data_IF_766866953083
#
_entry.id   IF_766866953083
#
_cell.length_a   1.000
_cell.length_b   1.000
_cell.length_c   1.000
_cell.angle_alpha   90.00
_cell.angle_beta   90.00
_cell.angle_gamma   90.00
#
_symmetry.space_group_name_H-M   'P 1'
#
loop_
_entity.id
_entity.type
_entity.pdbx_description
1 polymer ?
#
# COMPACT_ATOMS: atom_id res chain seq x y z
N UNK A 1 8.53 6.44 -21.29
CA UNK A 1 7.26 7.14 -21.02
C UNK A 1 6.85 7.62 -19.91
N UNK A 2 5.94 8.20 -19.71
CA UNK A 2 5.70 8.30 -17.84
C UNK A 2 4.42 7.16 -18.03
N UNK A 3 4.41 6.38 -16.92
CA UNK A 3 3.46 5.53 -16.97
C UNK A 3 2.62 5.56 -15.31
N UNK A 4 1.11 5.53 -15.71
CA UNK A 4 0.47 5.26 -14.12
C UNK A 4 0.02 3.81 -14.03
N UNK A 5 0.70 3.15 -13.42
CA UNK A 5 0.06 1.93 -12.76
C UNK A 5 -0.85 1.71 -11.68
N UNK A 6 -1.92 1.54 -12.48
CA UNK A 6 -3.07 0.91 -10.93
C UNK A 6 -3.04 -0.25 -10.36
N UNK A 7 -2.55 -0.57 -9.28
CA UNK A 7 -2.68 -2.00 -8.50
C UNK A 7 -3.95 -2.17 -7.61
N UNK A 8 -4.69 -2.98 -8.18
CA UNK A 8 -5.74 -3.87 -7.50
C UNK A 8 -5.46 -4.37 -6.51
N UNK A 9 -6.43 -4.74 -5.33
CA UNK A 9 -6.11 -5.98 -4.23
C UNK A 9 -5.28 -7.20 -4.37
N UNK A 10 -5.39 -8.19 -6.05
CA UNK A 10 -4.49 -8.64 -6.13
C UNK A 10 -3.04 -8.59 -6.16
N UNK A 11 -2.96 -7.62 -6.63
CA UNK A 11 -1.39 -6.94 -6.30
C UNK A 11 -0.75 -6.25 -4.86
N UNK A 12 -1.85 -6.59 -4.17
CA UNK A 12 -1.27 -5.90 -2.74
C UNK A 12 -1.98 -7.41 -1.82
N UNK A 13 -2.67 -8.05 -1.88
CA UNK A 13 -2.93 -9.03 -1.04
C UNK A 13 -3.55 -10.44 -1.97
N UNK A 14 -3.23 -11.35 -2.51
CA UNK A 14 -2.71 -12.56 -3.51
C UNK A 14 -3.92 -13.37 -2.55
N UNK A 15 -3.64 -13.91 -1.72
CA UNK A 15 -4.72 -14.60 -0.83
C UNK A 15 -5.33 -14.05 0.21
N UNK A 16 -6.82 -14.03 0.00
CA UNK A 16 -8.26 -13.28 1.11
C UNK A 16 -7.99 -14.18 2.34
N UNK A 17 -7.52 -15.23 2.69
CA UNK A 17 -7.31 -15.98 3.76
C UNK A 17 -6.23 -15.29 4.56
N UNK A 18 -4.62 -14.88 3.53
CA UNK A 18 -3.93 -14.47 4.29
C UNK A 18 -3.24 -13.17 4.34
N UNK A 19 -3.73 -12.69 5.81
CA UNK A 19 -4.42 -11.38 6.12
C UNK A 19 -3.13 -10.53 6.93
N UNK A 20 -1.86 -11.36 6.82
CA UNK A 20 -0.61 -11.32 7.48
C UNK A 20 0.11 -9.78 7.00
N UNK A 21 0.87 -9.09 7.40
CA UNK A 21 1.52 -8.46 7.21
C UNK A 21 2.81 -8.99 5.98
N UNK A 22 3.47 -10.35 6.53
CA UNK A 22 4.63 -10.96 5.59
C UNK A 22 3.79 -11.75 4.50
N UNK A 23 2.36 -11.71 4.20
CA UNK A 23 1.53 -12.48 2.98
C UNK A 23 1.47 -11.39 2.00
N UNK A 24 1.24 -9.93 2.63
CA UNK A 24 1.02 -8.64 2.02
C UNK A 24 2.36 -8.06 1.69
N UNK A 25 3.73 -8.51 1.85
CA UNK A 25 4.64 -8.06 1.92
C UNK A 25 5.49 -8.79 0.84
N UNK A 26 5.01 -10.39 0.65
CA UNK A 26 5.47 -11.06 -0.11
C UNK A 26 4.71 -10.84 -2.13
N UNK A 27 3.57 -10.24 -1.50
CA UNK A 27 2.82 -9.88 -3.11
C UNK A 27 3.45 -8.69 -3.81
N UNK A 28 3.90 -7.50 -2.43
CA UNK A 28 4.29 -6.52 -3.07
C UNK A 28 5.76 -6.56 -3.48
N UNK A 29 6.78 -7.60 -3.74
CA UNK A 29 7.90 -8.64 -4.15
C UNK A 29 7.39 -8.57 -5.05
N UNK A 30 6.56 -9.49 -5.31
CA UNK A 30 6.14 -10.18 -6.78
C UNK A 30 5.64 -8.62 -8.01
N UNK A 31 5.05 -8.26 -7.55
CA UNK A 31 4.35 -6.80 -7.96
C UNK A 31 5.97 -6.06 -8.38
N UNK A 32 7.07 -5.70 -7.60
CA UNK A 32 7.72 -5.17 -7.65
C UNK A 32 8.77 -5.72 -8.66
N UNK A 33 8.94 -6.49 -9.20
CA UNK A 33 9.73 -7.02 -10.11
C UNK A 33 9.01 -6.25 -11.20
N UNK A 34 7.82 -6.59 -11.85
CA UNK A 34 7.55 -6.33 -12.95
C UNK A 34 7.31 -4.09 -12.52
N UNK A 35 7.52 -3.60 -11.89
CA UNK A 35 7.37 -2.14 -11.43
C UNK A 35 9.18 -2.01 -12.25
N UNK A 36 10.16 -2.81 -11.76
CA UNK A 36 11.45 -2.80 -11.81
C UNK A 36 11.89 -3.15 -13.20
N UNK A 37 11.25 -3.97 -14.30
CA UNK A 37 11.05 -4.01 -15.44
C UNK A 37 10.92 -3.06 -16.39
N UNK A 38 9.44 -2.14 -15.98
CA UNK A 38 9.22 -1.04 -16.59
C UNK A 38 10.46 0.07 -16.35
N UNK A 39 11.01 -0.12 -15.22
CA UNK A 39 11.95 1.13 -14.85
C UNK A 39 13.55 0.77 -15.32
N UNK A 40 13.45 -0.45 -15.63
CA UNK A 40 14.90 -0.47 -16.50
C UNK A 40 14.77 -0.63 -17.97
N UNK A 41 13.54 -0.63 -18.84
CA UNK A 41 13.52 0.10 -19.19
C UNK A 41 12.95 1.38 -20.26
N UNK A 42 13.40 2.44 -18.89
CA UNK A 42 13.52 3.99 -19.20
C UNK A 42 12.62 4.41 -18.95
N UNK A 43 11.40 3.69 -18.55
CA UNK A 43 9.86 4.19 -18.38
C UNK A 43 10.37 4.86 -16.79
N UNK A 44 9.34 6.51 -16.68
CA UNK A 44 8.90 6.83 -15.26
C UNK A 44 7.43 6.36 -14.61
N UNK A 45 7.41 5.73 -13.65
CA UNK A 45 6.45 5.05 -13.31
C UNK A 45 5.78 5.78 -12.08
N UNK A 46 4.68 6.04 -12.13
CA UNK A 46 3.92 6.36 -10.93
C UNK A 46 2.43 4.94 -10.13
N UNK A 47 2.47 4.75 -9.11
CA UNK A 47 2.01 3.73 -8.73
C UNK A 47 0.51 4.03 -7.98
N UNK A 48 -0.73 3.84 -7.98
CA UNK A 48 -1.81 4.34 -7.25
C UNK A 48 -2.42 2.94 -7.29
N UNK A 49 -2.76 2.91 -5.81
CA UNK A 49 -3.43 1.62 -5.57
C UNK A 49 -4.92 1.68 -4.71
N UNK A 50 -5.66 0.70 -4.66
CA UNK A 50 -6.71 0.98 -3.80
C UNK A 50 -6.26 0.12 -2.20
N UNK A 51 -7.12 0.32 -1.47
CA UNK A 51 -6.76 -0.59 0.16
C UNK A 51 -8.39 -0.76 0.94
N UNK A 52 -9.00 -1.53 0.35
CA UNK A 52 -10.44 -2.22 0.75
C UNK A 52 -10.00 -3.22 1.56
N UNK A 53 -9.30 -4.43 1.77
CA UNK A 53 -9.22 -5.49 2.75
C UNK A 53 -8.36 -4.42 3.69
N UNK A 54 -7.43 -3.39 3.48
CA UNK A 54 -6.55 -3.56 4.45
C UNK A 54 -7.30 -2.18 5.45
N UNK A 55 -7.99 -0.91 5.48
CA UNK A 55 -8.88 -0.10 5.68
C UNK A 55 -9.56 -0.90 6.87
N UNK A 56 -10.63 -1.77 5.87
CA UNK A 56 -11.46 -2.70 6.69
C UNK A 56 -10.33 -3.31 7.82
N UNK A 57 -9.75 -3.74 8.15
CA UNK A 57 -9.12 -4.88 8.90
C UNK A 57 -8.31 -3.97 10.01
N UNK A 58 -7.63 -2.83 9.32
CA UNK A 58 -7.50 -1.56 10.56
C UNK A 58 -8.69 -1.05 11.39
N UNK A 59 -9.60 -1.06 10.50
CA UNK A 59 -10.81 -0.22 11.45
C UNK A 59 -11.73 -1.12 12.42
N UNK A 60 -11.50 -2.02 11.92
CA UNK A 60 -12.42 -3.82 12.66
C UNK A 60 -11.02 -4.20 14.00
N UNK A 61 -9.67 -3.74 14.03
CA UNK A 61 -8.65 -3.97 14.89
C UNK A 61 -9.21 -2.63 16.08
N UNK A 62 -9.51 -1.27 15.85
CA UNK A 62 -9.82 -0.13 16.22
C UNK A 62 -10.68 -0.20 17.16
N UNK A 63 -11.75 -0.84 16.40
CA UNK A 63 -13.10 -0.95 17.01
C UNK A 63 -12.95 -2.19 17.85
N UNK A 64 -12.73 -2.93 18.10
CA UNK A 64 -12.28 -4.27 19.15
C UNK A 64 -11.77 -3.61 20.26
N UNK A 65 -10.23 -2.78 19.60
CA UNK A 65 -10.04 -2.55 20.81
C UNK A 65 -10.64 -1.73 21.90
N UNK A 66 -11.34 -0.44 21.11
CA UNK A 66 -12.52 0.29 21.87
C UNK A 66 -13.17 -0.69 22.84
N UNK A 67 -13.64 -1.44 22.45
CA UNK A 67 -15.00 -2.44 22.86
C UNK A 67 -14.76 -2.63 23.96
N UNK A 68 -13.28 -3.39 23.93
CA UNK A 68 -12.49 -3.86 25.18
C UNK A 68 -12.09 -2.93 26.51
N UNK A 69 -11.61 -2.11 25.79
CA UNK A 69 -10.97 -0.86 26.87
C UNK A 69 -11.59 0.59 25.98
N UNK A 70 -12.36 1.10 26.41
CA UNK A 70 -13.25 2.48 26.10
C UNK A 70 -12.10 3.57 25.90
N UNK A 71 -10.76 3.56 26.83
CA UNK A 71 -10.02 4.35 27.13
C UNK A 71 -9.10 4.04 25.60
N UNK A 72 -9.34 3.36 24.62
CA UNK A 72 -8.53 3.22 23.38
C UNK A 72 -9.15 4.27 22.48
N UNK A 73 -8.83 5.33 21.93
CA UNK A 73 -8.92 6.15 20.59
C UNK A 73 -9.65 5.46 19.26
N UNK A 74 -11.06 6.44 19.36
CA UNK A 74 -11.28 5.69 17.55
C UNK A 74 -11.02 6.88 17.20
N UNK A 75 -10.67 6.09 15.67
CA UNK A 75 -9.85 7.24 14.75
C UNK A 75 -11.16 7.88 13.27
N UNK A 76 -11.14 8.64 12.63
CA UNK A 76 -11.96 8.75 11.95
C UNK A 76 -11.51 8.14 10.31
N UNK A 77 -12.66 8.05 9.81
CA UNK A 77 -12.35 6.96 8.61
C UNK A 77 -11.08 7.59 7.76
N UNK A 78 -11.36 8.72 7.47
CA UNK A 78 -10.07 9.24 6.44
C UNK A 78 -8.79 9.17 7.12
N UNK A 79 -8.69 9.12 8.62
CA UNK A 79 -7.65 8.85 9.27
C UNK A 79 -6.88 7.47 8.94
N UNK A 80 -8.42 6.51 8.94
CA UNK A 80 -8.33 4.94 9.34
C UNK A 80 -7.54 4.91 7.57
N UNK A 81 -8.00 5.25 6.74
CA UNK A 81 -7.56 5.48 5.18
C UNK A 81 -5.94 6.25 5.00
N UNK A 82 -5.54 7.18 5.99
CA UNK A 82 -3.98 7.44 6.01
C UNK A 82 -3.52 6.17 6.47
N UNK A 83 -3.93 5.48 7.62
CA UNK A 83 -2.78 4.62 7.87
C UNK A 83 -2.47 3.39 7.08
N UNK A 84 -3.97 3.14 6.09
CA UNK A 84 -3.95 2.04 5.08
C UNK A 84 -2.68 2.43 4.04
N UNK A 85 -3.05 3.15 3.63
CA UNK A 85 -2.06 4.42 2.90
C UNK A 85 -0.18 4.39 2.80
N UNK A 86 -0.22 4.64 4.24
CA UNK A 86 1.06 4.70 4.80
C UNK A 86 1.68 3.19 4.64
N UNK A 87 1.08 2.14 5.35
CA UNK A 87 1.23 1.06 5.69
C UNK A 87 1.42 0.28 3.99
N UNK A 88 0.33 0.54 3.37
CA UNK A 88 0.68 -0.44 2.12
C UNK A 88 2.01 0.71 1.01
N UNK A 89 2.20 2.02 1.32
CA UNK A 89 2.84 2.64 0.32
C UNK A 89 4.85 2.67 1.31
N UNK A 90 4.53 2.17 2.23
CA UNK A 90 6.01 1.62 2.77
C UNK A 90 6.45 0.19 2.43
N UNK A 91 5.22 -0.53 2.22
CA UNK A 91 5.79 -1.87 1.46
C UNK A 91 6.12 -2.00 0.18
N UNK A 92 5.22 -1.43 -0.17
CA UNK A 92 5.33 -1.11 -2.28
C UNK A 92 7.13 -0.16 -2.07
N UNK A 93 7.45 0.67 -1.54
CA UNK A 93 8.79 1.56 -1.58
C UNK A 93 9.81 0.64 -1.28
N UNK A 94 9.72 -0.15 -0.22
CA UNK A 94 10.70 -0.98 0.19
C UNK A 94 10.94 -2.29 -0.49
N UNK A 95 10.38 -2.97 -1.48
CA UNK A 95 10.16 -3.98 -2.00
C UNK A 95 10.66 -3.58 -3.45
N UNK A 96 9.94 -2.50 -4.18
CA UNK A 96 10.19 -2.01 -5.27
C UNK A 96 11.62 -1.35 -5.47
N UNK A 97 12.11 -0.39 -4.21
CA UNK A 97 13.78 -0.08 -3.77
C UNK A 97 14.78 -1.32 -3.89
N UNK A 98 14.79 -2.42 -3.18
CA UNK A 98 14.95 -3.62 -2.51
C UNK A 98 15.02 -4.16 -4.03
N UNK A 99 14.39 -4.13 -5.11
CA UNK A 99 14.39 -4.97 -6.41
C UNK A 99 15.29 -4.14 -7.16
N UNK A 100 15.53 -2.81 -7.51
CA UNK A 100 16.36 -1.77 -8.11
C UNK A 100 17.48 -1.75 -7.52
N UNK A 101 17.70 -2.06 -6.37
CA UNK A 101 19.65 -2.25 -5.95
C UNK A 101 19.31 -3.38 -6.00
N UNK A 102 19.00 -4.87 -6.46
CA UNK A 102 19.66 -6.13 -7.00
C UNK A 102 19.87 -5.96 -8.16
N UNK A 103 19.24 -5.20 -9.38
CA UNK A 103 19.38 -4.58 -10.14
C UNK A 103 20.93 -3.55 -10.86
N UNK A 104 21.15 -3.06 -9.66
CA UNK A 104 21.67 -2.29 -10.37
C UNK A 104 21.45 -0.63 -10.12
N UNK A 105 20.29 -0.37 -10.31
CA UNK A 105 19.19 0.51 -10.35
C UNK A 105 19.62 1.40 -9.17
N UNK A 106 20.09 2.91 -9.29
CA UNK A 106 20.59 3.62 -8.09
C UNK A 106 18.87 4.79 -8.59
N UNK A 107 17.84 4.48 -8.23
CA UNK A 107 16.35 5.37 -7.98
C UNK A 107 15.74 5.49 -7.15
N UNK A 108 15.39 6.80 -6.47
CA UNK A 108 14.52 6.60 -5.17
C UNK A 108 13.11 6.30 -5.46
N UNK A 109 12.64 5.81 -4.52
CA UNK A 109 11.44 5.49 -4.66
C UNK A 109 10.22 5.78 -3.15
N UNK A 110 9.75 6.89 -3.54
CA UNK A 110 8.87 7.75 -2.79
C UNK A 110 7.47 7.73 -2.51
N UNK A 111 6.98 7.72 -1.34
CA UNK A 111 5.57 7.13 -1.06
C UNK A 111 4.66 8.57 -0.50
N UNK A 112 3.47 8.85 -1.06
CA UNK A 112 3.19 10.00 -1.17
C UNK A 112 1.59 9.83 -0.28
N UNK A 113 1.35 10.43 0.75
CA UNK A 113 -0.40 10.69 1.18
C UNK A 113 -0.64 11.02 0.25
N UNK A 114 -2.02 10.90 -0.11
CA UNK A 114 -2.95 11.66 -0.59
C UNK A 114 -4.34 12.37 -0.03
N UNK A 115 -5.16 13.13 -0.20
CA UNK A 115 -6.03 13.45 0.16
C UNK A 115 -6.71 13.84 -1.15
N UNK A 116 -7.95 13.79 -1.17
CA UNK A 116 -9.85 13.72 -1.50
C UNK A 116 -10.34 14.28 -1.12
N UNK A 117 -11.14 16.00 -1.40
CA UNK A 117 -12.33 16.08 -1.01
C UNK A 117 -13.21 15.85 -1.56
N UNK A 118 -14.63 15.46 -0.80
CA UNK A 118 -15.17 14.81 -0.76
C UNK A 118 -17.14 15.87 -0.89
N UNK A 119 -18.15 15.77 -1.50
CA UNK A 119 -19.33 16.27 -0.27
C UNK A 119 -19.35 15.64 0.57
N UNK A 120 -20.59 16.15 1.12
CA UNK A 120 -20.84 15.71 2.81
C UNK A 120 -21.90 14.50 2.28
N UNK A 121 -22.45 14.64 1.20
CA UNK A 121 -23.95 14.43 0.86
C UNK A 121 -23.78 13.01 0.22
#
# INVERSE_FOLDING_TARGET
MKIVLALGGNALQKDSKDKSAEGQLETCRQTAVSVADLIEDGHEVSIVHGNGPQVGQILASIELAHQVDNGNPLFPFDVVGAFSEGYIGYHLQNTIREELLKRGIEKSVDTITTQVIVDKN
#
